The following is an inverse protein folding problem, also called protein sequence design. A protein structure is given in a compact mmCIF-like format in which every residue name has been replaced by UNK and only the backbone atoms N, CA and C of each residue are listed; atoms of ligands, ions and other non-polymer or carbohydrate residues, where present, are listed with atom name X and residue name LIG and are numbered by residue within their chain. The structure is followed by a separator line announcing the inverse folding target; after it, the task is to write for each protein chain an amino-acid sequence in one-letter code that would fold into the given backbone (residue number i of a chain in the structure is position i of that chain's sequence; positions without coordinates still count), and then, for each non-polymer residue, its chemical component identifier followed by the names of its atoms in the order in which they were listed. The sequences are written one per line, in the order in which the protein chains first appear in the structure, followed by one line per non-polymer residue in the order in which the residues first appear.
data_IF_533213713124
#
_entry.id   IF_533213713124
#
_cell.length_a   1.000
_cell.length_b   1.000
_cell.length_c   1.000
_cell.angle_alpha   90.00
_cell.angle_beta   90.00
_cell.angle_gamma   90.00
#
_symmetry.space_group_name_H-M   'P 1'
#
loop_
_entity.id
_entity.type
_entity.pdbx_description
1 polymer ?
#
# COMPACT_ATOMS: atom_id res chain seq x y z
N UNK A 1 -4.78 -13.63 10.72
CA UNK A 1 -5.40 -14.43 9.85
C UNK A 1 -5.40 -15.81 9.90
N UNK A 2 -5.20 -16.61 11.08
CA UNK A 2 -4.50 -18.26 10.96
C UNK A 2 -5.84 -18.98 11.02
N UNK A 3 -6.74 -18.63 10.29
CA UNK A 3 -8.67 -19.55 9.88
C UNK A 3 -9.09 -19.20 8.58
N UNK A 4 -9.04 -18.06 8.50
CA UNK A 4 -9.70 -17.48 6.99
C UNK A 4 -9.47 -18.44 6.15
N UNK A 5 -10.53 -18.75 4.99
CA UNK A 5 -10.72 -19.36 3.95
C UNK A 5 -11.20 -18.38 2.75
N UNK A 6 -9.78 -18.67 1.99
CA UNK A 6 -10.20 -17.55 1.04
C UNK A 6 -10.60 -18.56 -0.22
N UNK A 7 -11.29 -18.74 -1.06
CA UNK A 7 -12.65 -19.04 -2.17
C UNK A 7 -12.05 -18.14 -2.68
N UNK A 8 -12.46 -18.54 -3.93
CA UNK A 8 -12.56 -18.23 -5.49
C UNK A 8 -13.05 -16.59 -5.58
N UNK A 9 -14.11 -16.43 -5.38
CA UNK A 9 -15.05 -15.02 -4.86
C UNK A 9 -15.45 -14.95 -3.71
N UNK A 10 -14.66 -15.57 -2.31
CA UNK A 10 -15.26 -15.02 -0.99
C UNK A 10 -13.97 -15.57 0.00
N UNK A 11 -14.55 -14.23 0.69
CA UNK A 11 -13.13 -14.73 2.11
C UNK A 11 -14.26 -15.31 3.12
N UNK A 12 -13.96 -16.49 3.86
CA UNK A 12 -14.34 -16.90 4.92
C UNK A 12 -13.85 -16.36 6.30
N UNK A 13 -14.73 -16.01 7.18
CA UNK A 13 -13.93 -14.99 7.96
C UNK A 13 -14.46 -16.28 9.59
N UNK A 14 -14.29 -17.22 10.08
CA UNK A 14 -15.06 -17.82 10.65
C UNK A 14 -15.62 -16.86 12.73
N UNK A 15 -14.68 -15.98 12.77
CA UNK A 15 -15.08 -15.01 14.00
C UNK A 15 -15.26 -13.71 13.61
N UNK A 16 -15.80 -13.70 12.59
CA UNK A 16 -16.75 -12.44 11.48
C UNK A 16 -15.93 -11.07 12.65
N UNK A 17 -14.86 -11.52 12.52
CA UNK A 17 -14.03 -10.04 12.66
C UNK A 17 -12.78 -9.73 11.54
N UNK A 18 -12.99 -8.38 11.35
CA UNK A 18 -11.76 -7.89 10.77
C UNK A 18 -10.99 -7.08 11.35
N UNK A 19 -9.49 -6.27 10.90
CA UNK A 19 -8.79 -5.19 10.96
C UNK A 19 -9.32 -4.42 9.90
N UNK A 20 -9.01 -3.38 9.45
CA UNK A 20 -8.81 -2.39 8.72
C UNK A 20 -7.74 -1.72 8.71
N UNK A 21 -6.59 -1.39 8.39
CA UNK A 21 -5.57 -0.37 9.00
C UNK A 21 -5.75 0.57 7.77
N UNK A 22 -5.60 1.74 7.71
CA UNK A 22 -5.66 2.86 7.62
C UNK A 22 -4.46 4.09 7.71
N UNK A 23 -3.47 4.77 6.64
CA UNK A 23 -2.68 5.12 6.96
C UNK A 23 -2.41 6.41 5.81
N UNK A 24 -2.21 7.80 6.16
CA UNK A 24 -1.83 8.72 5.24
C UNK A 24 -0.66 9.68 5.27
N UNK A 25 -0.24 10.20 4.71
CA UNK A 25 0.81 11.11 5.14
C UNK A 25 0.21 12.65 4.88
N UNK A 26 -1.04 12.72 4.73
CA UNK A 26 -1.89 14.11 5.19
C UNK A 26 -2.42 14.10 6.71
N UNK A 27 -2.49 15.03 7.83
CA UNK A 27 -2.86 14.81 8.55
C UNK A 27 -4.45 15.80 8.35
N UNK A 28 -4.30 15.93 7.47
CA UNK A 28 -6.09 16.99 7.50
C UNK A 28 -6.64 15.39 6.55
N UNK A 29 -6.41 14.76 5.75
CA UNK A 29 -7.00 13.41 5.63
C UNK A 29 -6.94 12.35 6.72
N UNK A 30 -6.19 12.29 7.77
CA UNK A 30 -5.99 11.66 8.74
C UNK A 30 -7.12 11.73 9.80
N UNK A 31 -7.36 13.23 9.93
CA UNK A 31 -8.51 13.89 10.88
C UNK A 31 -9.86 13.37 10.34
N UNK A 32 -9.68 13.93 8.49
CA UNK A 32 -11.08 13.43 8.31
C UNK A 32 -11.50 12.36 8.39
N UNK A 33 -10.63 11.42 7.83
CA UNK A 33 -10.86 9.98 7.92
C UNK A 33 -10.94 9.12 9.19
N UNK A 34 -10.52 9.72 10.50
CA UNK A 34 -10.86 9.44 11.51
C UNK A 34 -12.39 9.98 12.09
N UNK A 35 -12.75 11.17 12.01
CA UNK A 35 -14.12 11.28 12.52
C UNK A 35 -15.15 10.87 11.55
N UNK A 36 -15.00 10.67 10.45
CA UNK A 36 -15.55 9.73 9.56
C UNK A 36 -15.90 8.45 10.25
N UNK A 37 -14.98 7.63 10.58
CA UNK A 37 -15.23 6.46 10.93
C UNK A 37 -15.52 6.29 12.55
N UNK A 38 -15.79 7.15 13.11
CA UNK A 38 -15.29 7.29 14.50
C UNK A 38 -17.49 7.91 14.77
N UNK A 39 -18.10 8.59 13.58
CA UNK A 39 -19.21 9.03 13.55
C UNK A 39 -19.93 8.19 13.38
N UNK A 40 -19.46 6.85 12.89
CA UNK A 40 -19.93 5.75 11.63
C UNK A 40 -20.13 4.86 13.01
N UNK A 41 -19.05 4.55 14.02
CA UNK A 41 -18.79 4.06 14.97
C UNK A 41 -20.66 3.41 15.70
N UNK A 42 -20.63 1.98 15.80
CA UNK A 42 -21.88 0.69 15.95
C UNK A 42 -23.11 1.10 14.86
N UNK A 43 -22.92 1.78 14.04
CA UNK A 43 -24.00 2.15 12.39
C UNK A 43 -23.63 0.84 11.78
N UNK A 44 -24.62 -0.08 11.52
CA UNK A 44 -24.58 -0.75 10.25
C UNK A 44 -24.15 -0.27 9.11
N UNK A 45 -22.81 -1.16 8.97
CA UNK A 45 -22.42 -0.70 6.81
C UNK A 45 -22.96 -1.87 5.98
N UNK A 46 -23.87 -1.76 5.16
CA UNK A 46 -24.28 -3.12 4.09
C UNK A 46 -22.60 -2.92 3.20
N UNK A 47 -21.92 -3.74 3.18
CA UNK A 47 -20.83 -3.62 1.85
C UNK A 47 -21.43 -5.28 1.04
N UNK A 48 -21.92 -5.27 -0.37
CA UNK A 48 -22.40 -6.53 -0.85
C UNK A 48 -23.40 -6.62 0.08
N UNK A 49 -23.22 -8.07 0.28
CA UNK A 49 -24.62 -9.16 1.39
C UNK A 49 -24.04 -9.25 2.56
N UNK A 50 -22.98 -8.21 3.08
CA UNK A 50 -22.60 -8.35 4.58
C UNK A 50 -22.62 -7.47 5.28
N UNK A 51 -23.07 -7.02 5.95
CA UNK A 51 -23.87 -5.97 7.27
C UNK A 51 -22.35 -6.05 7.98
N UNK A 52 -21.75 -4.86 8.41
CA UNK A 52 -20.77 -5.01 9.31
C UNK A 52 -20.90 -3.53 10.47
N UNK A 53 -20.14 -3.55 11.91
CA UNK A 53 -20.28 -2.72 12.35
C UNK A 53 -18.72 -1.78 13.05
N UNK A 54 -18.58 -1.22 13.16
CA UNK A 54 -17.19 -0.66 13.60
C UNK A 54 -17.03 -1.10 15.15
N UNK A 55 -16.38 -1.49 15.74
CA UNK A 55 -16.56 -2.28 16.95
C UNK A 55 -15.67 -1.64 17.71
N UNK A 56 -14.27 -0.82 17.63
CA UNK A 56 -13.05 -0.54 17.98
C UNK A 56 -12.51 0.35 17.00
N UNK A 57 -11.95 1.67 17.48
CA UNK A 57 -11.28 2.29 16.24
C UNK A 57 -9.86 2.61 17.44
N UNK A 58 -8.31 2.42 16.95
CA UNK A 58 -7.49 2.29 17.63
C UNK A 58 -6.42 3.70 16.94
N UNK A 59 -6.17 4.25 17.44
CA UNK A 59 -4.97 5.41 16.97
C UNK A 59 -3.26 4.57 17.20
N UNK A 60 -2.91 4.01 16.41
CA UNK A 60 -1.51 3.70 16.06
C UNK A 60 -0.72 4.53 16.19
N UNK A 61 0.30 4.48 17.23
CA UNK A 61 1.90 5.01 17.28
C UNK A 61 2.39 5.00 16.04
N UNK A 62 2.97 6.13 15.34
CA UNK A 62 3.75 6.12 14.07
C UNK A 62 5.26 5.75 14.65
N UNK A 63 6.05 5.36 14.27
CA UNK A 63 7.42 5.01 14.63
C UNK A 63 8.14 6.26 13.49
N UNK A 64 8.70 7.04 14.45
CA UNK A 64 9.93 7.25 13.83
C UNK A 64 11.14 6.98 12.84
N UNK A 65 11.38 7.69 11.88
CA UNK A 65 12.05 7.17 10.94
C UNK A 65 13.44 7.83 10.76
N UNK A 66 14.57 7.65 11.54
CA UNK A 66 15.92 8.30 11.47
C UNK A 66 16.86 7.86 11.02
N UNK A 67 16.49 6.86 9.75
CA UNK A 67 17.96 5.83 9.48
C UNK A 67 17.93 5.93 7.90
N UNK A 68 18.81 5.96 7.04
CA UNK A 68 18.79 6.33 5.74
C UNK A 68 18.45 4.74 5.42
N UNK A 69 18.41 3.66 5.97
CA UNK A 69 18.37 2.58 5.35
C UNK A 69 16.30 1.50 6.51
N UNK A 70 15.51 1.28 5.84
CA UNK A 70 14.63 0.66 6.36
C UNK A 70 13.79 -0.63 5.40
N UNK A 71 13.52 -1.38 6.41
CA UNK A 71 13.21 -2.94 5.80
C UNK A 71 11.30 -2.63 5.53
N UNK A 72 10.66 -2.51 4.69
CA UNK A 72 9.00 -2.31 4.53
C UNK A 72 9.14 -3.72 4.22
N UNK A 73 7.85 -3.82 5.43
CA UNK A 73 7.04 -5.02 4.94
C UNK A 73 5.18 -4.83 4.61
N UNK A 74 4.89 -5.53 3.38
CA UNK A 74 4.23 -5.42 2.99
C UNK A 74 2.82 -5.25 3.87
N UNK A 75 1.75 -4.65 4.03
CA UNK A 75 0.43 -4.81 4.83
C UNK A 75 -0.72 -5.28 3.84
N UNK A 76 -0.44 -4.49 2.23
CA UNK A 76 -1.55 -4.69 1.69
C UNK A 76 -0.60 -4.84 0.30
N UNK A 77 -0.77 -5.22 -0.93
CA UNK A 77 0.51 -5.72 -2.15
C UNK A 77 0.74 -4.21 -2.91
N UNK A 78 1.87 -4.47 -3.55
CA UNK A 78 2.67 -2.98 -3.96
C UNK A 78 2.11 -3.58 -5.27
N UNK A 79 1.72 -2.40 -6.37
CA UNK A 79 1.28 -2.55 -7.37
C UNK A 79 2.37 -1.61 -8.27
N UNK A 80 2.69 -2.52 -9.06
CA UNK A 80 3.86 -1.87 -10.14
C UNK A 80 2.85 -1.82 -11.21
N UNK A 81 2.84 -0.49 -11.82
CA UNK A 81 2.02 -0.06 -12.71
C UNK A 81 2.65 0.29 -13.80
N UNK A 82 2.80 -0.29 -15.15
CA UNK A 82 3.31 0.59 -16.38
C UNK A 82 2.39 1.10 -17.11
N UNK A 83 1.58 2.25 -17.28
CA UNK A 83 0.98 2.98 -18.55
C UNK A 83 1.58 4.09 -19.53
N UNK A 84 1.09 3.62 -20.58
CA UNK A 84 1.51 4.44 -21.53
C UNK A 84 0.37 5.27 -22.33
N UNK A 85 -0.60 6.18 -21.53
CA UNK A 85 -1.67 6.67 -22.32
C UNK A 85 -3.49 6.30 -22.20
N UNK A 86 -3.07 4.71 -22.77
CA UNK A 86 -4.00 4.07 -22.96
C UNK A 86 -4.86 3.12 -21.64
N UNK A 87 -5.57 2.69 -21.29
CA UNK A 87 -6.00 1.79 -20.44
C UNK A 87 -5.45 0.10 -20.99
N UNK A 88 -5.75 0.42 -21.73
CA UNK A 88 -5.40 -0.82 -22.93
C UNK A 88 -4.06 -1.67 -22.80
N UNK A 89 -3.05 -0.62 -22.56
CA UNK A 89 -1.66 -0.82 -22.91
C UNK A 89 -1.64 -0.62 -21.67
N UNK A 90 -2.36 -1.21 -20.46
CA UNK A 90 -1.44 -0.91 -18.99
C UNK A 90 -0.96 -2.26 -18.37
N UNK A 91 0.22 -2.36 -17.93
CA UNK A 91 0.76 -3.64 -17.44
C UNK A 91 0.53 -3.54 -15.67
N UNK A 92 0.72 -5.06 -15.24
CA UNK A 92 1.09 -4.93 -13.93
C UNK A 92 2.33 -5.81 -13.41
N UNK A 93 3.87 -5.21 -13.35
CA UNK A 93 5.01 -5.90 -13.46
C UNK A 93 5.33 -6.79 -11.61
N UNK A 94 5.88 -7.98 -11.75
CA UNK A 94 6.28 -8.59 -10.85
C UNK A 94 7.54 -8.13 -10.10
N UNK A 95 7.85 -8.02 -8.99
CA UNK A 95 9.49 -7.19 -8.66
C UNK A 95 10.28 -8.15 -8.42
N UNK A 96 9.80 -9.82 -8.93
CA UNK A 96 10.83 -10.55 -9.33
C UNK A 96 11.78 -10.49 -10.38
N UNK A 97 11.08 -9.87 -11.14
CA UNK A 97 11.64 -9.42 -12.83
C UNK A 97 12.35 -7.83 -12.58
N UNK A 98 13.37 -8.16 -13.46
CA UNK A 98 14.22 -7.12 -13.47
C UNK A 98 14.00 -5.87 -14.39
N UNK A 99 12.57 -6.07 -14.82
CA UNK A 99 11.74 -4.94 -15.99
C UNK A 99 10.88 -4.29 -14.59
N UNK A 100 10.43 -5.20 -13.86
CA UNK A 100 9.93 -4.75 -12.56
C UNK A 100 10.12 -4.17 -12.17
N UNK A 101 11.72 -4.33 -11.44
CA UNK A 101 12.00 -3.60 -10.41
C UNK A 101 12.74 -2.33 -11.31
N UNK A 102 12.78 -2.43 -12.80
CA UNK A 102 13.01 -0.92 -13.13
C UNK A 102 11.59 -0.28 -13.04
N UNK A 103 10.76 -0.51 -13.63
CA UNK A 103 9.24 0.11 -13.53
C UNK A 103 9.06 0.74 -12.20
N UNK A 104 9.05 -0.05 -11.85
CA UNK A 104 9.09 -0.04 -10.06
C UNK A 104 9.64 1.32 -9.25
N UNK A 105 10.93 1.57 -9.72
CA UNK A 105 12.05 2.69 -9.35
C UNK A 105 11.35 3.98 -10.04
N UNK A 106 10.95 3.43 -11.73
CA UNK A 106 9.89 5.04 -12.06
C UNK A 106 8.97 5.34 -11.50
N UNK A 107 7.80 4.45 -10.89
CA UNK A 107 6.77 4.48 -10.37
C UNK A 107 7.41 5.11 -8.91
N UNK A 108 8.08 4.79 -8.11
CA UNK A 108 8.60 5.70 -7.14
C UNK A 108 8.44 6.89 -7.18
N UNK A 109 9.70 7.52 -7.95
CA UNK A 109 10.11 8.67 -8.43
C UNK A 109 9.18 9.38 -9.02
N UNK A 110 7.83 9.02 -9.87
CA UNK A 110 6.72 9.93 -10.19
C UNK A 110 6.18 9.97 -8.65
N UNK A 111 5.66 8.99 -7.76
CA UNK A 111 5.31 9.13 -6.61
C UNK A 111 5.64 10.01 -5.78
N UNK A 112 7.06 10.64 -5.45
CA UNK A 112 7.51 11.55 -4.89
C UNK A 112 7.58 12.59 -5.83
N UNK A 113 7.83 13.16 -7.05
CA UNK A 113 7.13 14.02 -7.65
C UNK A 113 6.38 14.62 -7.15
N UNK A 114 5.29 13.80 -7.09
CA UNK A 114 3.76 14.52 -7.21
C UNK A 114 3.45 14.79 -5.54
N UNK A 115 4.60 14.51 -4.80
CA UNK A 115 4.60 15.41 -3.27
C UNK A 115 5.52 16.19 -3.00
N UNK A 116 6.40 16.11 -3.44
CA UNK A 116 7.24 17.00 -3.48
C UNK A 116 8.15 17.97 -4.52
N UNK A 117 7.70 18.15 -5.22
CA UNK A 117 7.84 18.55 -6.80
C UNK A 117 8.87 18.21 -7.23
N UNK A 118 9.56 18.59 -8.71
CA UNK A 118 10.82 18.31 -8.90
C UNK A 118 12.23 17.94 -8.46
N UNK A 119 12.31 18.86 -7.67
CA UNK A 119 13.73 18.74 -6.81
C UNK A 119 13.97 17.66 -5.93
N UNK A 120 13.03 16.65 -5.54
CA UNK A 120 13.07 15.26 -5.18
C UNK A 120 14.00 14.84 -6.18
N UNK A 121 13.90 14.68 -7.12
CA UNK A 121 14.22 14.00 -8.44
C UNK A 121 16.46 13.74 -8.01
N UNK A 122 16.60 14.83 -7.67
CA UNK A 122 17.62 14.96 -7.38
C UNK A 122 18.38 13.70 -5.87
N UNK A 123 17.92 13.90 -5.01
CA UNK A 123 17.80 12.60 -3.88
C UNK A 123 17.28 11.49 -4.62
N UNK A 124 16.22 11.02 -4.98
CA UNK A 124 16.05 10.08 -6.10
C UNK A 124 16.78 9.00 -6.92
N UNK A 125 17.88 9.77 -7.30
CA UNK A 125 18.88 9.55 -7.88
C UNK A 125 19.69 8.62 -6.59
N UNK A 126 20.14 8.65 -5.67
CA UNK A 126 20.60 7.49 -4.24
C UNK A 126 19.82 6.86 -3.89
N UNK A 127 18.29 6.50 -4.01
CA UNK A 127 17.82 5.71 -3.36
C UNK A 127 18.10 4.20 -4.18
N UNK A 128 18.15 3.42 -3.51
CA UNK A 128 19.16 1.86 -3.52
C UNK A 128 17.72 1.23 -2.94
N UNK A 129 16.66 -0.19 -3.80
CA UNK A 129 16.14 -1.12 -3.71
C UNK A 129 16.74 -2.23 -3.75
N UNK A 130 16.23 -3.16 -2.43
CA UNK A 130 16.77 -4.39 -2.59
C UNK A 130 15.60 -5.21 -2.28
N UNK A 131 15.67 -6.04 -3.10
CA UNK A 131 13.94 -6.63 -3.04
C UNK A 131 14.33 -8.25 -2.59
N UNK A 132 13.63 -8.32 -1.79
CA UNK A 132 13.51 -9.75 -0.94
C UNK A 132 13.46 -11.17 -1.69
N UNK A 133 14.05 -12.18 -1.85
CA UNK A 133 13.46 -13.37 -2.62
C UNK A 133 12.61 -13.92 -2.35
N UNK A 134 11.92 -13.65 -0.90
CA UNK A 134 10.66 -14.13 -0.16
C UNK A 134 9.14 -13.67 -1.01
N UNK A 135 9.47 -12.36 -1.82
CA UNK A 135 8.72 -11.89 -2.65
C UNK A 135 7.88 -12.17 -3.17
N UNK A 136 6.38 -12.25 -3.07
CA UNK A 136 4.86 -13.32 -3.69
C UNK A 136 3.87 -12.48 -4.42
N UNK A 137 3.74 -13.06 -5.65
CA UNK A 137 2.98 -12.07 -6.62
C UNK A 137 1.23 -12.93 -6.15
N UNK A 138 0.60 -11.98 -5.74
CA UNK A 138 -1.09 -12.04 -5.48
C UNK A 138 -1.92 -11.66 -7.11
N UNK A 139 -2.72 -12.18 -7.35
CA UNK A 139 -4.11 -11.50 -8.13
C UNK A 139 -5.24 -10.89 -7.56
N UNK A 140 -5.02 -9.59 -7.22
CA UNK A 140 -6.44 -8.51 -7.07
C UNK A 140 -7.30 -8.36 -7.52
N UNK A 141 -8.53 -8.53 -7.62
CA UNK A 141 -9.71 -8.22 -8.39
C UNK A 141 -9.85 -7.02 -8.21
N UNK A 142 -9.94 -5.89 -8.90
CA UNK A 142 -10.11 -4.31 -8.65
C UNK A 142 -10.82 -4.10 -9.98
N UNK A 143 -12.42 -3.37 -9.74
CA UNK A 143 -12.96 -2.93 -10.17
C UNK A 143 -12.84 -3.31 -11.94
N UNK A 144 -13.51 -4.94 -11.66
CA UNK A 144 -13.52 -5.58 -12.50
C UNK A 144 -11.82 -5.76 -13.63
N UNK A 145 -11.30 -5.56 -13.25
CA UNK A 145 -9.93 -5.73 -13.52
C UNK A 145 -8.98 -6.87 -12.65
N UNK A 146 -7.97 -7.62 -13.07
CA UNK A 146 -7.12 -8.21 -12.21
C UNK A 146 -5.73 -7.81 -11.81
N UNK A 147 -5.44 -7.12 -11.01
CA UNK A 147 -4.47 -6.31 -10.84
C UNK A 147 -3.66 -7.41 -10.34
N UNK A 148 -2.05 -7.49 -10.67
CA UNK A 148 -0.88 -8.52 -10.10
C UNK A 148 -0.49 -7.34 -8.61
N UNK A 149 -0.01 -8.02 -8.20
CA UNK A 149 -0.07 -7.23 -6.57
C UNK A 149 1.52 -7.99 -6.47
N UNK A 150 2.48 -7.09 -5.43
CA UNK A 150 3.62 -8.19 -4.53
C UNK A 150 3.58 -7.70 -3.31
N UNK A 151 3.54 -8.71 -2.46
CA UNK A 151 3.55 -8.77 -1.67
C UNK A 151 5.43 -9.34 -1.10
N UNK A 152 5.70 -8.96 0.07
CA UNK A 152 6.89 -9.70 0.80
C UNK A 152 7.38 -8.14 1.36
N UNK A 153 8.98 -8.01 1.33
CA UNK A 153 10.10 -7.04 2.09
C UNK A 153 10.52 -6.29 1.07
N UNK A 154 10.77 -4.93 1.15
CA UNK A 154 11.84 -3.93 0.11
C UNK A 154 12.65 -3.82 1.75
N UNK A 155 13.99 -3.95 1.30
CA UNK A 155 14.56 -2.85 2.19
C UNK A 155 14.77 -1.41 0.94
N UNK A 156 14.78 -0.10 1.26
CA UNK A 156 14.85 0.89 0.73
C UNK A 156 16.16 2.23 1.36
N UNK A 157 16.73 2.03 1.26
CA UNK A 157 17.62 3.53 1.20
C UNK A 157 17.63 4.22 0.44
N UNK A 158 17.56 5.80 1.20
CA UNK A 158 16.81 6.83 0.40
C UNK A 158 17.19 7.69 1.65
N UNK A 159 17.28 9.37 1.39
CA UNK A 159 16.78 10.34 2.72
C UNK A 159 15.61 9.67 3.58
N UNK A 160 15.63 10.11 5.07
CA UNK A 160 14.79 9.73 6.04
C UNK A 160 13.03 10.38 5.75
N UNK A 161 13.24 11.64 5.34
CA UNK A 161 12.19 12.50 5.35
C UNK A 161 11.43 11.38 3.48
N UNK A 162 11.79 10.70 2.78
CA UNK A 162 11.44 9.78 1.54
C UNK A 162 10.44 9.03 2.47
N UNK A 163 11.81 7.94 3.03
CA UNK A 163 11.23 6.72 3.98
C UNK A 163 9.74 6.80 5.16
N UNK A 164 10.06 7.81 5.31
CA UNK A 164 8.42 8.48 6.41
C UNK A 164 7.30 8.28 5.78
N UNK A 165 7.75 9.21 4.53
CA UNK A 165 6.54 9.48 3.47
C UNK A 165 5.88 8.02 2.52
N UNK A 166 7.05 7.09 2.43
CA UNK A 166 7.01 5.80 1.73
C UNK A 166 5.95 5.09 2.93
N UNK A 167 6.36 5.11 4.13
CA UNK A 167 5.42 4.57 5.22
C UNK A 167 4.11 5.00 5.77
N UNK A 168 3.74 6.32 5.72
CA UNK A 168 2.45 6.74 5.79
C UNK A 168 1.84 6.58 4.83
N UNK A 169 1.92 7.49 3.35
CA UNK A 169 1.42 7.00 2.37
C UNK A 169 1.39 6.00 1.40
N UNK A 170 2.46 4.93 2.02
CA UNK A 170 2.52 3.60 1.15
C UNK A 170 3.03 3.68 -0.12
N UNK A 171 3.44 2.51 -0.86
CA UNK A 171 4.74 2.47 -1.99
C UNK A 171 4.11 2.03 -3.03
N UNK A 172 3.81 2.71 -4.00
CA UNK A 172 3.70 2.52 -5.42
C UNK A 172 2.45 2.91 -6.20
N UNK A 173 2.14 1.95 -6.90
CA UNK A 173 0.60 2.77 -7.94
C UNK A 173 -0.70 2.15 -6.78
N UNK A 174 -1.80 2.74 -7.19
CA UNK A 174 -3.25 2.34 -6.65
C UNK A 174 -3.58 2.62 -4.89
N UNK A 175 -2.54 3.46 -4.20
CA UNK A 175 -2.89 3.39 -3.29
C UNK A 175 -3.90 3.51 -1.85
N UNK A 176 -4.88 4.64 -2.77
CA UNK A 176 -6.44 4.82 -2.29
C UNK A 176 -7.36 4.13 -2.74
N UNK A 177 -6.72 2.70 -3.08
CA UNK A 177 -7.88 1.49 -3.79
C UNK A 177 -7.28 0.44 -2.84
N UNK A 178 -6.62 0.43 -1.97
CA UNK A 178 -6.37 -0.23 -0.83
C UNK A 178 -5.05 -1.24 -1.11
N UNK A 179 -3.68 -0.60 -1.72
CA UNK A 179 -2.41 -1.15 -2.64
C UNK A 179 -1.74 -0.35 -2.01
N UNK A 180 -0.17 -1.05 -1.54
CA UNK A 180 1.12 -0.19 -1.62
C UNK A 180 1.07 0.17 0.33
N UNK A 181 0.15 -0.27 1.09
CA UNK A 181 0.19 -0.23 2.36
C UNK A 181 1.68 -0.71 3.17
N UNK A 182 2.58 -0.57 3.86
CA UNK A 182 3.22 -0.99 4.61
C UNK A 182 3.82 -1.11 6.01
N UNK A 183 4.33 -1.68 6.51
CA UNK A 183 5.15 -0.99 8.00
C UNK A 183 6.48 -1.47 7.87
N UNK A 184 6.96 -1.10 9.06
CA UNK A 184 8.39 -0.92 9.27
C UNK A 184 9.07 -2.59 10.24
N UNK A 185 9.75 -3.76 9.50
CA UNK A 185 9.92 -4.63 10.39
C UNK A 185 11.29 -4.44 11.45
#
# INVERSE_FOLDING_TARGET
MGKCKFLREEIYIPHKKITLNFSTHSNEDGVMFYNSILSNRSKKISIKDVVMTINSINLVKEKTIYNDVITFKTLSPIVVREHSGENKSTWYHSLKDEKGQIIFKANLQHQLQDVFGSQVLYDCKDIKLFFSSSNREVKVKNYGIEVLGNIGRIQIEAKPYILEYLYKAGIGSKRGMGFGMVDID
#
